data_IF_976551089242
#
_entry.id   IF_976551089242
#
_cell.length_a   1.000
_cell.length_b   1.000
_cell.length_c   1.000
_cell.angle_alpha   90.00
_cell.angle_beta   90.00
_cell.angle_gamma   90.00
#
_symmetry.space_group_name_H-M   'P 1'
#
loop_
_entity.id
_entity.type
_entity.pdbx_description
1 polymer ?
#
# COMPACT_ATOMS: atom_id res chain seq x y z
N UNK A 1 -14.25 19.71 8.03
CA UNK A 1 -14.50 18.43 7.13
C UNK A 1 -13.13 17.55 7.54
N UNK A 2 -13.66 16.27 7.32
CA UNK A 2 -12.71 15.13 7.30
C UNK A 2 -11.16 15.34 5.86
N UNK A 3 -10.00 15.04 6.46
CA UNK A 3 -9.04 15.87 5.74
C UNK A 3 -8.58 14.39 4.32
N UNK A 4 -9.15 13.28 4.81
CA UNK A 4 -9.20 12.22 2.96
C UNK A 4 -10.40 11.72 3.04
N UNK A 5 -11.85 12.18 2.99
CA UNK A 5 -12.94 11.70 2.70
C UNK A 5 -12.67 11.85 1.69
N UNK A 6 -14.02 10.64 0.76
CA UNK A 6 -14.15 10.64 -0.36
C UNK A 6 -14.98 11.78 -0.87
N UNK A 7 -13.67 12.30 -2.28
CA UNK A 7 -13.91 13.13 -2.82
C UNK A 7 -15.35 12.98 -4.29
N UNK A 8 -16.19 13.51 -4.20
CA UNK A 8 -17.05 13.65 -4.92
C UNK A 8 -16.38 14.09 -6.76
N UNK A 9 -16.44 13.32 -7.33
CA UNK A 9 -16.17 13.39 -9.03
C UNK A 9 -14.76 12.99 -8.99
N UNK A 10 -13.94 12.37 -8.04
CA UNK A 10 -12.57 11.39 -8.26
C UNK A 10 -12.98 10.00 -8.84
N UNK A 11 -12.44 9.79 -9.61
CA UNK A 11 -12.34 8.85 -10.69
C UNK A 11 -12.17 7.50 -9.85
N UNK A 12 -11.08 7.38 -8.93
CA UNK A 12 -10.84 6.23 -8.25
C UNK A 12 -11.39 6.19 -6.81
N UNK A 13 -11.89 7.29 -6.36
CA UNK A 13 -12.79 7.19 -5.32
C UNK A 13 -14.55 6.66 -5.74
N UNK A 14 -14.55 6.55 -6.51
CA UNK A 14 -15.77 6.20 -7.73
C UNK A 14 -15.76 4.82 -7.58
N UNK A 15 -14.25 4.38 -8.25
CA UNK A 15 -13.76 2.51 -8.29
C UNK A 15 -13.83 1.92 -6.89
N UNK A 16 -13.41 2.76 -5.86
CA UNK A 16 -13.33 2.17 -4.32
C UNK A 16 -14.52 2.17 -4.10
N UNK A 17 -15.58 2.71 -4.15
CA UNK A 17 -17.05 3.04 -3.71
C UNK A 17 -17.93 1.86 -4.49
N UNK A 18 -17.82 1.89 -5.70
CA UNK A 18 -18.27 0.59 -6.89
C UNK A 18 -18.06 -0.65 -6.32
N UNK A 19 -16.77 -0.90 -5.97
CA UNK A 19 -16.29 -2.25 -5.51
C UNK A 19 -16.84 -2.81 -4.97
N UNK A 20 -17.42 -3.86 -4.96
CA UNK A 20 -18.36 -4.84 -4.03
C UNK A 20 -17.44 -4.96 -2.93
N UNK A 21 -17.97 -5.16 -1.78
CA UNK A 21 -16.96 -5.77 -0.50
C UNK A 21 -17.15 -7.43 -0.63
N UNK A 22 -15.61 -7.48 -0.95
CA UNK A 22 -15.28 -8.78 -0.47
C UNK A 22 -15.42 -9.68 0.71
N UNK A 23 -15.51 -10.53 1.25
CA UNK A 23 -15.27 -11.33 2.74
C UNK A 23 -13.81 -10.78 2.97
N UNK A 24 -13.58 -9.83 4.11
CA UNK A 24 -12.21 -9.50 4.13
C UNK A 24 -11.42 -10.62 3.91
N UNK A 25 -10.73 -10.17 3.56
CA UNK A 25 -9.17 -10.87 3.35
C UNK A 25 -9.19 -12.38 1.71
N UNK A 26 -10.29 -12.08 1.26
CA UNK A 26 -10.28 -13.20 -0.25
C UNK A 26 -9.96 -12.93 -1.40
N UNK A 27 -8.87 -13.22 -1.48
CA UNK A 27 -8.48 -13.06 -3.05
C UNK A 27 -9.35 -13.40 -4.12
N UNK A 28 -9.98 -13.02 -5.01
CA UNK A 28 -10.37 -13.66 -6.58
C UNK A 28 -9.94 -13.99 -7.93
N UNK A 29 -9.44 -15.18 -7.63
CA UNK A 29 -8.70 -15.69 -8.66
C UNK A 29 -9.18 -14.81 -10.31
N UNK A 30 -8.33 -14.23 -10.92
CA UNK A 30 -9.13 -13.47 -12.15
C UNK A 30 -9.66 -15.11 -12.99
N UNK A 31 -10.79 -14.73 -13.49
CA UNK A 31 -11.98 -15.66 -13.92
C UNK A 31 -10.87 -15.87 -15.23
N UNK A 32 -10.68 -17.62 -14.99
CA UNK A 32 -9.96 -18.35 -16.48
C UNK A 32 -11.03 -18.29 -17.14
N UNK A 33 -11.90 -17.32 -17.74
CA UNK A 33 -12.92 -17.63 -19.14
C UNK A 33 -12.46 -16.60 -19.87
N UNK A 34 -13.31 -16.63 -21.25
CA UNK A 34 -13.39 -15.93 -22.03
C UNK A 34 -14.68 -15.04 -21.59
N UNK A 35 -14.35 -13.87 -20.86
CA UNK A 35 -15.04 -12.47 -20.79
C UNK A 35 -14.93 -11.95 -21.84
N UNK A 36 -15.69 -12.00 -23.00
CA UNK A 36 -15.78 -11.31 -24.41
C UNK A 36 -16.66 -9.68 -23.69
N UNK A 37 -16.70 -9.82 -22.62
CA UNK A 37 -17.42 -8.28 -22.66
C UNK A 37 -15.97 -7.23 -22.25
N UNK A 38 -15.59 -6.54 -23.17
CA UNK A 38 -15.49 -5.33 -23.58
C UNK A 38 -15.74 -4.41 -22.62
N UNK A 39 -15.75 -4.62 -21.38
CA UNK A 39 -16.13 -3.86 -20.14
C UNK A 39 -15.11 -2.79 -20.01
N UNK A 40 -14.73 -1.64 -20.23
CA UNK A 40 -13.70 -0.93 -19.34
C UNK A 40 -14.05 -0.66 -18.04
N UNK A 41 -14.75 -1.80 -17.31
CA UNK A 41 -14.74 -1.90 -15.61
C UNK A 41 -13.67 -2.24 -15.37
N UNK A 42 -12.82 -1.78 -14.51
CA UNK A 42 -12.03 -2.11 -13.78
C UNK A 42 -11.91 -3.74 -12.83
N UNK A 43 -11.21 -4.45 -13.08
CA UNK A 43 -11.75 -6.03 -12.61
C UNK A 43 -10.88 -5.93 -11.29
N UNK A 44 -11.68 -5.91 -10.29
CA UNK A 44 -11.26 -5.89 -8.84
C UNK A 44 -10.86 -7.43 -7.84
N UNK A 45 -9.37 -7.14 -7.57
CA UNK A 45 -8.78 -8.48 -7.59
C UNK A 45 -8.54 -8.63 -6.00
N UNK A 46 -8.44 -7.10 -5.10
CA UNK A 46 -8.64 -7.43 -4.03
C UNK A 46 -9.47 -6.12 -3.39
N UNK A 47 -10.09 -6.05 -1.69
CA UNK A 47 -10.45 -5.19 -1.02
C UNK A 47 -10.46 -5.55 -0.07
N UNK A 48 -9.74 -4.31 0.97
CA UNK A 48 -9.94 -4.58 2.31
C UNK A 48 -10.59 -3.09 2.88
N UNK A 49 -9.68 -2.59 4.18
CA UNK A 49 -10.37 -1.19 4.78
C UNK A 49 -9.14 -0.59 4.14
N UNK A 50 -8.12 -0.58 3.87
CA UNK A 50 -7.11 0.81 3.59
C UNK A 50 -7.23 0.59 2.07
N UNK A 51 -7.06 -0.71 1.13
CA UNK A 51 -7.08 -1.07 -0.26
C UNK A 51 -7.80 -1.74 -0.86
N UNK A 52 -8.27 -0.58 -2.05
CA UNK A 52 -8.54 -1.19 -3.25
C UNK A 52 -7.86 -1.88 -3.98
N UNK A 53 -7.72 -2.93 -4.60
CA UNK A 53 -6.25 -3.60 -6.06
C UNK A 53 -7.84 -3.85 -6.87
N UNK A 54 -7.18 -3.52 -7.81
CA UNK A 54 -7.58 -4.04 -9.70
C UNK A 54 -6.27 -4.57 -10.32
N UNK A 55 -7.17 -4.80 -11.53
CA UNK A 55 -6.48 -4.87 -13.31
C UNK A 55 -6.65 -4.07 -14.07
N UNK A 56 -5.75 -3.38 -14.30
CA UNK A 56 -5.90 -3.05 -15.31
C UNK A 56 -5.60 -3.37 -17.18
N UNK A 57 -7.15 -3.54 -17.33
CA UNK A 57 -7.50 -3.91 -18.43
C UNK A 57 -7.68 -2.91 -20.14
N UNK A 58 -7.69 -1.67 -19.65
CA UNK A 58 -8.13 -0.66 -20.73
C UNK A 58 -6.39 -0.38 -21.25
N UNK A 59 -5.68 -0.07 -20.51
CA UNK A 59 -4.34 0.76 -20.94
C UNK A 59 -3.69 -0.28 -19.97
N UNK A 60 -2.95 -1.69 -19.93
CA UNK A 60 -1.93 -2.03 -19.52
C UNK A 60 -0.67 -1.54 -19.60
N UNK A 61 0.45 -1.37 -18.98
CA UNK A 61 2.08 -0.76 -19.34
C UNK A 61 2.47 -2.41 -19.80
N UNK A 62 2.31 -3.51 -19.34
CA UNK A 62 2.92 -4.68 -19.40
C UNK A 62 1.52 -5.97 -19.86
N UNK A 63 1.77 -6.79 -20.66
CA UNK A 63 1.19 -8.06 -21.48
C UNK A 63 1.25 -9.08 -20.66
N UNK A 64 1.68 -8.84 -19.84
CA UNK A 64 2.06 -10.21 -18.51
C UNK A 64 1.17 -9.61 -17.34
N UNK A 65 1.03 -8.49 -17.06
CA UNK A 65 0.06 -8.31 -15.66
C UNK A 65 0.31 -6.43 -15.58
N UNK A 66 -0.38 -5.94 -15.37
CA UNK A 66 -0.69 -4.29 -14.67
C UNK A 66 -2.03 -4.52 -13.73
N UNK A 67 -1.73 -3.98 -12.80
CA UNK A 67 -2.41 -3.69 -10.98
C UNK A 67 -2.02 -2.39 -10.43
N UNK A 68 -3.27 -1.50 -10.59
CA UNK A 68 -3.50 -0.57 -9.05
C UNK A 68 -3.70 -0.87 -8.67
N UNK A 69 -3.37 -0.18 -7.16
CA UNK A 69 -3.80 0.08 -5.86
C UNK A 69 -3.93 1.40 -5.43
N UNK A 70 -5.50 1.08 -5.24
CA UNK A 70 -5.68 2.42 -4.31
C UNK A 70 -6.13 2.95 -3.31
N UNK A 71 -5.24 3.49 -2.38
CA UNK A 71 -6.06 3.91 -0.90
C UNK A 71 -7.30 3.73 -1.31
N UNK A 72 -8.35 3.52 -0.11
CA UNK A 72 -9.75 3.86 0.00
C UNK A 72 -9.97 5.13 0.61
N UNK A 73 -9.42 5.81 1.32
CA UNK A 73 -9.08 7.31 1.86
C UNK A 73 -8.55 7.60 0.15
N UNK A 74 -9.09 9.51 0.29
CA UNK A 74 -8.74 10.07 -0.60
C UNK A 74 -7.10 10.65 -0.14
N UNK A 75 -5.98 10.16 -0.77
CA UNK A 75 -4.81 10.59 -0.09
C UNK A 75 -4.40 11.43 -1.18
N UNK A 76 -4.49 12.78 -1.21
CA UNK A 76 -3.61 13.30 -2.45
C UNK A 76 -2.25 13.40 -3.01
N UNK A 77 -1.90 13.00 -2.44
CA UNK A 77 0.27 12.82 -2.79
C UNK A 77 0.72 11.89 -1.66
N UNK A 78 1.62 11.29 -2.03
CA UNK A 78 2.94 10.98 -1.36
C UNK A 78 3.31 11.34 -0.58
N UNK A 79 3.33 13.16 -0.53
CA UNK A 79 3.97 14.09 0.69
C UNK A 79 2.90 13.81 1.57
N UNK A 80 1.79 13.28 1.81
CA UNK A 80 0.79 13.08 2.65
C UNK A 80 1.23 12.00 3.70
N UNK A 81 2.28 11.21 3.13
CA UNK A 81 2.78 9.90 3.89
C UNK A 81 3.52 10.45 5.19
N UNK A 82 3.71 9.78 6.16
CA UNK A 82 4.40 9.90 7.14
C UNK A 82 5.16 8.88 7.78
N UNK A 83 6.25 8.76 8.51
CA UNK A 83 6.75 7.63 9.18
C UNK A 83 5.70 6.49 9.81
N UNK A 84 4.46 7.07 10.49
CA UNK A 84 3.24 6.08 10.99
C UNK A 84 2.74 5.33 9.60
N UNK A 85 2.68 6.09 8.06
CA UNK A 85 2.15 5.11 7.48
C UNK A 85 3.27 3.75 6.75
N UNK A 86 4.64 3.95 7.55
CA UNK A 86 5.14 2.25 6.72
C UNK A 86 4.47 1.22 6.27
N UNK A 87 3.79 0.86 7.88
CA UNK A 87 3.30 -0.60 7.28
C UNK A 87 1.91 -0.76 6.58
N UNK A 88 1.57 0.72 6.34
CA UNK A 88 0.96 0.40 4.65
C UNK A 88 1.46 0.91 3.86
N UNK A 89 2.26 1.09 3.30
CA UNK A 89 3.20 1.05 2.19
C UNK A 89 4.21 -0.25 2.53
N UNK A 90 4.86 -1.00 3.85
CA UNK A 90 5.08 -2.38 3.43
C UNK A 90 3.67 -3.48 3.44
N UNK A 91 2.84 -3.00 3.35
CA UNK A 91 1.49 -3.58 3.10
C UNK A 91 1.05 -3.82 1.57
N UNK A 92 1.06 -2.71 0.78
CA UNK A 92 1.16 -2.47 -0.53
C UNK A 92 1.99 -3.41 -1.36
N UNK A 93 3.71 -3.29 -1.19
CA UNK A 93 3.92 -4.17 -1.05
C UNK A 93 4.01 -5.41 -1.43
N UNK A 94 3.74 -5.82 -0.54
CA UNK A 94 3.69 -7.26 0.04
C UNK A 94 2.54 -7.77 -0.82
N UNK A 95 0.85 -6.84 -0.84
CA UNK A 95 -0.26 -7.56 -1.75
C UNK A 95 -0.01 -7.07 -2.96
N UNK A 96 1.06 -5.96 -3.82
CA UNK A 96 1.64 -6.11 -5.09
C UNK A 96 2.25 -7.48 -5.59
N UNK A 97 3.16 -7.54 -4.27
CA UNK A 97 3.97 -9.10 -4.82
C UNK A 97 3.34 -10.21 -5.38
N UNK A 98 2.09 -10.19 -3.90
CA UNK A 98 1.27 -11.54 -3.52
C UNK A 98 0.63 -11.51 -4.83
N UNK A 99 -0.58 -10.49 -5.62
CA UNK A 99 -1.66 -10.55 -6.71
C UNK A 99 -0.42 -10.59 -7.75
N UNK A 100 0.79 -9.88 -8.18
CA UNK A 100 1.50 -10.09 -9.61
C UNK A 100 2.30 -11.36 -9.86
N UNK A 101 2.53 -12.15 -8.50
CA UNK A 101 2.69 -13.77 -8.43
C UNK A 101 1.69 -14.49 -8.96
N UNK A 102 0.65 -14.36 -8.42
CA UNK A 102 -1.01 -15.25 -9.18
C UNK A 102 -1.20 -14.76 -10.43
N UNK A 103 -1.18 -13.77 -10.95
CA UNK A 103 -1.27 -13.32 -12.38
C UNK A 103 -0.15 -14.07 -13.36
N UNK A 104 1.14 -14.08 -12.69
CA UNK A 104 2.21 -14.46 -13.49
C UNK A 104 2.59 -16.36 -13.70
N UNK A 105 1.80 -16.68 -12.43
CA UNK A 105 1.23 -17.93 -12.50
C UNK A 105 0.07 -18.55 -13.42
N UNK A 106 -1.14 -17.25 -13.29
CA UNK A 106 -1.55 -17.96 -14.28
C UNK A 106 -1.28 -18.06 -15.73
N UNK A 107 -0.39 -17.18 -15.96
CA UNK A 107 -0.30 -16.59 -17.24
C UNK A 107 0.53 -17.81 -18.09
N UNK A 108 1.31 -18.67 -16.73
CA UNK A 108 2.27 -19.88 -16.97
C UNK A 108 1.49 -21.58 -17.12
N UNK A 109 0.61 -21.45 -18.44
CA UNK A 109 -0.10 -22.75 -18.46
C UNK A 109 0.55 -24.15 -17.95
N UNK A 110 0.04 -24.79 -17.26
CA UNK A 110 0.23 -25.72 -16.68
C UNK A 110 -0.94 -26.96 -18.28
N UNK A 111 0.34 -27.50 -18.32
CA UNK A 111 -0.26 -28.72 -19.25
C UNK A 111 -1.73 -29.41 -18.72
N UNK A 112 -2.89 -29.55 -19.19
CA UNK A 112 -4.21 -30.47 -18.53
C UNK A 112 -3.54 -31.42 -18.12
N UNK A 113 -3.97 -31.73 -16.75
CA UNK A 113 -3.92 -32.86 -16.04
C UNK A 113 -5.42 -32.58 -14.93
N UNK A 114 -6.59 -32.86 -15.54
CA UNK A 114 -7.63 -32.66 -14.39
C UNK A 114 -7.90 -33.29 -13.24
N UNK A 115 -7.90 -32.33 -12.29
CA UNK A 115 -8.06 -33.00 -11.08
C UNK A 115 -8.95 -31.40 -10.16
N UNK A 116 -10.01 -31.19 -9.44
CA UNK A 116 -10.58 -30.67 -8.88
C UNK A 116 -9.66 -30.67 -7.63
N UNK A 117 -8.87 -29.96 -7.24
CA UNK A 117 -8.50 -29.91 -6.25
C UNK A 117 -8.71 -27.83 -5.30
N UNK A 118 -9.64 -28.13 -4.51
CA UNK A 118 -9.72 -26.74 -3.82
C UNK A 118 -8.29 -26.10 -3.50
N UNK A 119 -7.64 -24.63 -4.03
CA UNK A 119 -6.20 -24.26 -3.57
C UNK A 119 -6.40 -24.28 -2.38
N UNK A 120 -6.00 -24.53 -1.46
CA UNK A 120 -5.58 -24.07 -0.21
C UNK A 120 -4.10 -23.55 -0.20
N UNK A 121 -3.84 -22.24 0.10
CA UNK A 121 -2.98 -21.67 0.11
C UNK A 121 -1.28 -22.26 0.71
N UNK A 122 -0.53 -22.51 0.18
CA UNK A 122 0.70 -22.61 1.36
C UNK A 122 0.82 -21.89 1.96
N UNK A 123 0.68 -21.50 3.33
CA UNK A 123 1.25 -21.19 4.81
C UNK A 123 2.54 -20.93 4.77
N UNK A 124 3.66 -21.08 4.00
CA UNK A 124 4.86 -21.13 3.69
C UNK A 124 5.23 -19.46 3.75
N UNK A 125 5.88 -19.25 5.05
CA UNK A 125 7.04 -17.61 4.49
C UNK A 125 6.95 -16.84 3.15
N UNK A 126 6.70 -16.59 2.37
CA UNK A 126 7.01 -15.89 1.36
C UNK A 126 8.24 -15.76 1.69
N UNK A 127 8.87 -16.38 0.58
CA UNK A 127 10.47 -16.46 0.48
C UNK A 127 10.83 -15.10 -0.22
N UNK A 128 10.71 -13.66 -0.03
CA UNK A 128 10.36 -12.69 -0.77
C UNK A 128 11.66 -12.59 -1.32
N UNK A 129 12.29 -13.29 -2.36
CA UNK A 129 13.22 -12.89 -3.23
C UNK A 129 12.44 -12.70 -3.88
N UNK A 130 12.97 -11.24 -4.19
CA UNK A 130 12.52 -10.09 -4.64
C UNK A 130 12.70 -9.97 -6.55
N UNK A 131 11.37 -11.31 -6.60
CA UNK A 131 10.95 -11.51 -8.11
C UNK A 131 11.51 -9.75 -9.08
N UNK A 132 12.64 -10.17 -9.82
CA UNK A 132 13.14 -8.98 -10.19
C UNK A 132 12.72 -8.23 -11.07
N UNK A 133 11.70 -9.13 -11.78
CA UNK A 133 10.27 -8.18 -12.80
C UNK A 133 9.58 -8.02 -12.51
N UNK A 134 9.53 -7.82 -11.21
CA UNK A 134 8.17 -6.89 -10.60
C UNK A 134 8.21 -5.48 -10.21
N UNK A 135 7.51 -4.46 -10.69
CA UNK A 135 7.70 -3.41 -10.64
C UNK A 135 6.72 -2.65 -9.67
N UNK A 136 7.20 -2.50 -8.67
CA UNK A 136 5.86 -1.54 -7.70
C UNK A 136 6.51 -0.01 -7.49
N UNK A 137 5.32 0.97 -7.63
CA UNK A 137 5.67 2.19 -7.25
C UNK A 137 4.84 3.21 -7.21
N UNK A 138 5.19 4.73 -7.48
CA UNK A 138 3.85 5.66 -7.58
C UNK A 138 4.59 6.50 -9.06
N UNK A 139 3.37 7.07 -9.14
CA UNK A 139 4.17 8.35 -10.21
C UNK A 139 3.87 9.45 -9.51
N UNK A 140 5.02 10.52 -9.46
CA UNK A 140 5.11 11.73 -8.94
C UNK A 140 4.75 13.05 -9.72
N UNK A 141 4.23 14.01 -8.94
CA UNK A 141 3.52 15.01 -9.53
C UNK A 141 5.39 16.18 -10.41
N UNK A 142 5.70 16.49 -10.99
CA UNK A 142 4.34 16.69 -12.04
C UNK A 142 3.81 15.56 -12.79
N UNK A 143 4.56 14.93 -12.94
CA UNK A 143 3.91 13.76 -14.16
C UNK A 143 2.93 13.00 -13.62
N UNK A 144 1.87 12.96 -14.56
CA UNK A 144 0.56 11.95 -14.13
C UNK A 144 0.67 10.56 -15.24
N UNK A 145 -0.05 9.64 -15.21
CA UNK A 145 -0.15 8.79 -16.23
C UNK A 145 -1.16 9.65 -17.26
N UNK A 146 -1.14 9.76 -17.99
CA UNK A 146 -2.46 9.72 -18.78
C UNK A 146 -3.65 9.62 -19.26
N UNK A 147 -2.93 8.29 -18.97
CA UNK A 147 -3.89 7.40 -19.19
C UNK A 147 -5.02 6.65 -17.86
N UNK A 148 -4.94 7.38 -16.75
CA UNK A 148 -5.01 7.40 -15.19
C UNK A 148 -4.48 8.45 -15.01
N UNK A 149 -5.57 9.61 -15.22
CA UNK A 149 -5.06 11.20 -15.00
C UNK A 149 -5.50 11.86 -13.64
N UNK A 150 -4.93 10.67 -12.72
CA UNK A 150 -5.79 11.44 -11.28
C UNK A 150 -4.48 11.84 -10.74
N UNK A 151 -4.22 12.87 -10.68
CA UNK A 151 -3.02 13.89 -10.27
C UNK A 151 -3.65 14.16 -8.92
N UNK A 152 -4.61 13.76 -7.95
CA UNK A 152 -5.36 14.04 -6.40
C UNK A 152 -5.83 12.89 -6.29
N UNK A 153 -5.30 11.61 -6.29
CA UNK A 153 -5.38 10.60 -5.33
C UNK A 153 -4.45 9.55 -5.44
N UNK A 154 -3.53 9.37 -5.05
CA UNK A 154 -2.58 8.69 -4.25
C UNK A 154 -2.91 7.03 -4.82
N UNK A 155 -2.04 6.40 -5.80
CA UNK A 155 -2.22 5.18 -6.08
C UNK A 155 -0.84 4.28 -6.32
N UNK A 156 -0.67 3.26 -6.58
CA UNK A 156 0.41 2.23 -6.45
C UNK A 156 -0.07 1.82 -7.66
N UNK A 157 1.22 1.72 -8.76
CA UNK A 157 1.01 0.54 -10.02
C UNK A 157 2.06 -0.21 -9.83
N UNK A 158 1.62 -1.43 -10.04
CA UNK A 158 2.12 -2.64 -9.96
C UNK A 158 2.02 -3.67 -11.44
N UNK A 159 3.60 -4.20 -11.57
CA UNK A 159 3.03 -4.82 -12.92
C UNK A 159 4.87 -5.49 -13.18
N UNK A 160 4.32 -6.40 -14.53
CA UNK A 160 5.59 -7.56 -14.95
C UNK A 160 6.06 -7.32 -15.60
N UNK A 161 7.38 -6.80 -15.73
CA UNK A 161 8.23 -7.28 -16.88
C UNK A 161 7.91 -8.37 -18.26
N UNK A 162 8.48 -7.54 -19.14
CA UNK A 162 8.17 -6.72 -19.88
C UNK A 162 7.32 -5.23 -20.08
N UNK A 163 7.91 -4.06 -19.87
CA UNK A 163 6.89 -2.58 -20.24
C UNK A 163 6.66 -3.04 -21.31
N UNK A 164 5.89 -3.98 -22.02
CA UNK A 164 6.00 -4.29 -23.82
C UNK A 164 4.36 -3.11 -24.23
N UNK A 165 3.96 -2.79 -23.10
CA UNK A 165 2.97 -2.43 -23.65
C UNK A 165 2.88 -0.26 -23.47
N UNK A 166 3.96 -0.04 -22.80
CA UNK A 166 4.25 1.30 -22.49
C UNK A 166 4.74 2.01 -23.77
N UNK A 167 4.37 2.29 -24.29
CA UNK A 167 4.08 3.46 -25.42
C UNK A 167 5.18 4.37 -25.69
N UNK A 168 6.15 4.98 -26.09
CA UNK A 168 7.10 5.84 -26.15
C UNK A 168 7.10 7.36 -24.73
N UNK A 169 5.68 7.96 -25.05
CA UNK A 169 5.09 9.05 -23.88
C UNK A 169 4.90 8.08 -22.17
N UNK A 170 4.44 7.10 -22.12
CA UNK A 170 4.50 6.74 -20.97
C UNK A 170 6.01 6.05 -20.09
N UNK A 171 6.24 5.44 -21.48
CA UNK A 171 7.39 5.27 -20.85
C UNK A 171 8.64 6.48 -20.59
N UNK A 172 8.63 7.76 -20.38
CA UNK A 172 8.85 8.80 -19.77
C UNK A 172 8.19 8.88 -18.14
N UNK A 173 7.50 8.86 -18.07
CA UNK A 173 6.59 8.39 -16.76
C UNK A 173 6.59 7.30 -16.07
N UNK A 174 6.60 6.53 -16.65
CA UNK A 174 7.53 5.62 -15.95
C UNK A 174 8.63 4.85 -15.73
N UNK A 175 9.49 5.60 -16.49
CA UNK A 175 11.06 5.93 -16.43
C UNK A 175 11.37 6.46 -15.22
N UNK A 176 13.18 6.65 -14.52
CA UNK A 176 13.28 7.18 -13.41
C UNK A 176 13.07 8.27 -13.15
N UNK A 177 12.47 8.83 -13.92
CA UNK A 177 12.35 10.47 -13.73
C UNK A 177 11.01 10.54 -12.80
N UNK A 178 9.94 9.79 -13.32
CA UNK A 178 8.64 10.02 -12.73
C UNK A 178 8.21 8.75 -11.74
N UNK A 179 9.04 7.89 -11.53
CA UNK A 179 8.70 6.97 -11.09
C UNK A 179 9.48 6.31 -9.84
N UNK A 180 8.78 6.85 -8.39
CA UNK A 180 9.29 6.43 -7.45
C UNK A 180 9.10 4.84 -6.65
N UNK A 181 9.90 4.01 -6.62
CA UNK A 181 10.03 3.19 -6.13
C UNK A 181 9.43 2.62 -4.60
N UNK A 182 8.64 1.88 -4.39
CA UNK A 182 8.32 1.72 -2.87
C UNK A 182 9.20 1.45 -2.05
N UNK A 183 10.12 0.52 -2.60
CA UNK A 183 10.89 0.31 -1.94
C UNK A 183 12.02 1.90 -1.42
N UNK A 184 12.54 2.00 -2.36
CA UNK A 184 12.69 3.63 -2.33
C UNK A 184 12.33 4.52 -1.00
N UNK A 185 10.81 4.58 -1.28
CA UNK A 185 9.67 5.32 -0.22
C UNK A 185 9.98 4.93 0.99
N UNK A 186 9.68 3.88 1.26
CA UNK A 186 10.07 2.87 2.31
C UNK A 186 11.07 3.12 2.96
N UNK A 187 12.19 3.28 2.40
CA UNK A 187 13.48 3.43 2.81
C UNK A 187 13.73 5.08 3.22
N UNK A 188 13.45 5.52 2.37
CA UNK A 188 13.76 7.52 2.58
C UNK A 188 12.83 8.01 3.87
N UNK A 189 11.36 7.80 3.67
CA UNK A 189 10.57 7.78 5.22
C UNK A 189 11.48 7.14 6.49
N UNK A 190 11.94 6.25 6.31
CA UNK A 190 12.58 5.19 7.28
C UNK A 190 14.12 6.15 7.62
N UNK A 191 14.74 6.42 6.92
CA UNK A 191 16.20 7.39 7.34
C UNK A 191 15.61 8.87 7.64
N UNK A 192 14.21 8.93 7.66
CA UNK A 192 14.00 10.66 7.98
C UNK A 192 13.52 10.43 9.64
N UNK A 193 13.53 9.12 9.89
CA UNK A 193 12.86 8.54 11.50
C UNK A 193 13.98 8.02 12.10
N UNK A 194 15.17 7.11 11.15
CA UNK A 194 15.71 6.34 12.35
C UNK A 194 16.86 7.50 12.71
N UNK A 195 17.44 7.52 13.80
CA UNK A 195 18.81 8.26 14.12
C UNK A 195 19.93 7.75 13.94
N UNK A 196 19.54 6.10 12.98
CA UNK A 196 20.54 5.20 12.53
C UNK A 196 20.82 5.34 11.12
N UNK A 197 21.10 6.29 10.40
CA UNK A 197 21.87 6.60 9.13
C UNK A 197 21.46 5.27 8.28
N UNK A 198 20.07 4.99 7.97
CA UNK A 198 20.16 4.19 6.92
C UNK A 198 20.33 3.99 5.71
N UNK A 199 21.56 3.88 5.47
CA UNK A 199 22.74 4.24 4.07
C UNK A 199 22.12 3.19 2.79
N UNK A 200 21.23 4.48 1.87
CA UNK A 200 20.89 3.78 0.40
C UNK A 200 23.01 3.70 -0.02
N UNK A 201 22.22 2.05 -0.46
CA UNK A 201 23.68 2.26 -1.36
C UNK A 201 25.01 1.01 -0.96
N UNK A 202 24.56 0.14 -0.24
CA UNK A 202 25.52 -0.86 0.48
C UNK A 202 25.26 -1.92 -0.46
N UNK A 203 26.69 -2.64 -0.73
CA UNK A 203 25.83 -4.16 -1.25
C UNK A 203 25.20 -5.09 -0.01
N UNK A 204 23.95 -5.20 -0.26
CA UNK A 204 22.83 -6.52 0.41
C UNK A 204 21.53 -5.56 1.37
N UNK A 205 21.48 -3.80 0.86
CA UNK A 205 20.59 -3.03 1.01
C UNK A 205 19.47 -3.13 1.10
N UNK A 206 19.32 -4.53 -0.03
CA UNK A 206 17.73 -4.92 -0.44
C UNK A 206 17.62 -6.55 0.84
N UNK A 207 18.40 -6.69 1.29
CA UNK A 207 18.30 -7.77 2.49
C UNK A 207 18.74 -7.09 3.92
N UNK A 208 18.76 -5.70 4.08
CA UNK A 208 19.01 -5.02 5.38
C UNK A 208 17.82 -5.44 6.74
N UNK A 209 18.37 -5.98 7.47
CA UNK A 209 17.58 -6.50 8.53
C UNK A 209 16.08 -5.43 8.92
N UNK A 210 16.36 -4.32 8.92
CA UNK A 210 15.55 -3.45 9.29
C UNK A 210 14.00 -3.72 8.00
N UNK A 211 14.40 -3.87 6.76
CA UNK A 211 13.60 -4.02 6.16
C UNK A 211 12.06 -5.75 6.21
N UNK A 212 12.86 -6.06 7.12
CA UNK A 212 11.89 -7.86 7.46
C UNK A 212 11.04 -7.09 8.92
N UNK A 213 11.26 -6.33 9.27
CA UNK A 213 10.25 -5.29 10.24
C UNK A 213 9.44 -4.37 9.71
N UNK A 214 8.21 -4.43 9.71
CA UNK A 214 7.24 -3.53 8.64
C UNK A 214 7.59 -2.49 9.82
N UNK A 215 7.46 -2.42 11.38
CA UNK A 215 7.18 -1.52 11.71
C UNK A 215 8.19 -0.18 12.38
N UNK A 216 9.42 -1.11 11.52
CA UNK A 216 10.82 -0.27 11.83
C UNK A 216 10.97 0.91 11.01
N UNK A 217 11.11 2.16 12.11
CA UNK A 217 11.02 3.12 11.88
C UNK A 217 9.12 4.04 11.82
N UNK A 218 8.47 3.23 11.89
CA UNK A 218 6.90 3.55 12.04
C UNK A 218 7.11 4.73 13.29
N UNK A 219 7.40 4.69 14.68
CA UNK A 219 7.72 5.28 15.79
C UNK A 219 8.54 6.35 15.56
N UNK A 220 8.85 7.81 16.33
CA UNK A 220 10.11 8.67 16.35
C UNK A 220 9.81 9.04 18.16
N UNK A 221 10.74 9.03 18.76
CA UNK A 221 11.04 9.57 19.70
C UNK A 221 12.47 10.23 20.01
N UNK A 222 12.19 11.17 21.35
CA UNK A 222 13.59 11.63 21.76
C UNK A 222 14.80 10.80 22.67
N UNK A 223 15.67 11.09 22.92
CA UNK A 223 16.74 9.70 23.65
C UNK A 223 16.48 10.03 24.96
N UNK A 224 15.46 11.08 25.31
CA UNK A 224 14.99 10.50 26.98
C UNK A 224 13.42 10.10 27.22
N UNK A 225 13.01 9.26 26.06
CA UNK A 225 12.17 8.45 26.00
C UNK A 225 10.42 9.04 25.67
N UNK A 226 10.58 10.22 25.12
CA UNK A 226 9.61 11.34 24.80
C UNK A 226 9.06 10.92 23.13
N UNK A 227 7.72 10.25 23.11
CA UNK A 227 7.24 9.82 21.51
C UNK A 227 7.12 10.95 21.48
N UNK A 228 7.66 11.35 19.61
CA UNK A 228 7.34 12.47 18.75
C UNK A 228 6.97 12.18 17.80
N UNK A 229 6.08 11.01 17.42
CA UNK A 229 5.93 10.35 16.54
C UNK A 229 4.29 10.99 15.67
N UNK A 230 4.44 11.23 14.27
CA UNK A 230 3.18 12.15 13.34
C UNK A 230 2.53 11.60 13.42
N UNK A 231 0.86 11.96 13.58
CA UNK A 231 0.15 11.49 13.47
C UNK A 231 -0.29 11.00 11.78
N UNK A 232 -0.48 9.43 11.64
CA UNK A 232 -0.48 8.69 10.46
C UNK A 232 -2.24 9.10 9.94
N UNK A 233 -2.33 8.44 8.56
CA UNK A 233 -3.04 8.79 7.68
C UNK A 233 -4.50 8.08 8.59
N UNK A 234 -5.68 8.41 8.97
CA UNK A 234 -6.93 7.97 9.91
C UNK A 234 -7.65 7.17 9.27
N UNK A 235 -7.43 6.01 10.04
CA UNK A 235 -8.26 4.62 9.90
C UNK A 235 -9.66 5.12 9.75
N UNK A 236 -10.44 4.34 8.63
CA UNK A 236 -11.62 4.86 9.05
C UNK A 236 -12.46 3.78 10.05
N UNK A 237 -12.37 4.26 11.03
CA UNK A 237 -12.86 3.38 12.47
C UNK A 237 -13.91 2.07 11.82
N UNK A 238 -13.76 1.46 11.64
CA UNK A 238 -14.90 0.42 11.48
C UNK A 238 -14.98 -0.71 12.93
N UNK A 239 -15.88 -0.12 14.03
CA UNK A 239 -16.00 -0.67 14.89
C UNK A 239 -14.96 0.01 16.33
N UNK A 240 -15.41 0.93 17.05
CA UNK A 240 -15.64 1.14 18.27
C UNK A 240 -16.46 -0.78 18.98
N UNK A 241 -15.85 -1.74 19.08
CA UNK A 241 -16.26 -2.71 19.94
C UNK A 241 -15.07 -3.67 19.83
N UNK A 242 -13.96 -3.14 21.05
CA UNK A 242 -13.23 -3.54 21.94
C UNK A 242 -13.18 -2.81 22.90
N UNK A 243 -13.90 -2.77 24.36
CA UNK A 243 -14.35 -2.23 25.46
C UNK A 243 -13.18 -2.10 26.20
N UNK A 244 -12.81 -0.98 27.43
CA UNK A 244 -12.69 -0.82 28.12
C UNK A 244 -10.96 -0.04 28.67
N UNK A 245 -11.26 1.30 28.86
CA UNK A 245 -10.39 2.07 29.32
C UNK A 245 -10.85 2.46 30.13
N UNK A 246 -10.10 2.20 31.21
CA UNK A 246 -10.42 2.72 32.51
C UNK A 246 -10.29 4.37 32.31
N UNK A 247 -11.26 5.21 32.13
CA UNK A 247 -11.90 6.36 33.04
C UNK A 247 -10.37 6.72 33.91
N UNK A 248 -9.10 7.38 33.78
CA UNK A 248 -8.70 7.96 35.02
C UNK A 248 -9.41 9.38 35.02
N UNK A 249 -9.75 9.50 36.18
CA UNK A 249 -9.98 10.50 36.26
C UNK A 249 -8.79 11.27 37.05
N UNK A 250 -8.58 12.73 36.72
CA UNK A 250 -7.44 13.80 37.25
C UNK A 250 -7.94 14.19 38.79
N UNK A 251 -7.48 13.37 40.28
CA UNK A 251 -8.08 13.86 41.61
C UNK A 251 -6.91 15.12 41.50
N UNK A 252 -7.02 16.20 41.58
CA UNK A 252 -6.46 17.57 42.01
C UNK A 252 -6.53 17.56 42.87
N UNK A 253 -5.61 17.16 44.31
CA UNK A 253 -5.58 17.29 45.40
C UNK A 253 -4.06 18.25 45.72
N UNK A 254 -4.48 19.30 45.51
CA UNK A 254 -2.91 20.72 46.11
C UNK A 254 -2.77 20.26 47.36
N UNK A 255 -0.94 20.26 47.19
CA UNK A 255 -0.63 20.27 48.64
C UNK A 255 -1.37 21.80 49.69
N UNK A 256 -1.10 21.77 50.90
CA UNK A 256 -1.37 23.16 51.56
C UNK A 256 -0.51 22.47 52.91
N UNK A 257 0.89 22.77 52.87
CA UNK A 257 1.29 22.44 54.20
C UNK A 257 0.98 23.89 54.86
N UNK A 258 1.01 24.21 56.21
CA UNK A 258 1.43 25.63 57.04
C UNK A 258 1.33 24.74 58.60
N UNK A 259 2.17 24.61 58.97
CA UNK A 259 2.63 24.90 60.53
C UNK A 259 2.00 25.91 60.89
N UNK A 260 1.49 25.53 62.52
CA UNK A 260 1.57 26.45 63.51
C UNK A 260 1.15 25.45 64.82
N UNK A 261 2.09 26.29 65.74
CA UNK A 261 2.34 25.99 67.54
C UNK A 261 1.54 25.88 68.23
N UNK A 262 1.80 25.38 69.10
CA UNK A 262 1.37 25.12 70.86
C UNK A 262 0.36 24.41 71.12
#
# INVERSE_FOLDING_TARGET
MAMFAPKLGCPICGIVASALPTPSNSWRAPALGNSTNDSTDPEVLWKDQDFTAYREKSKPVSSKGHIIIAFNLHVPSLYDLSSTDLPLLVNIRNLATRLLTALDASSRLPTPTPTPSTQSFPSSPISLERNSHFRIGFITPPFKDNKIPVTDHLHAHAYIEPSDLMGWWRGLAYGSLAWYAIDDLIAEIRETVSNNRVKSGYENRQNAPIDKVPLAGARSGTAHGVETTEPGLPRPESNLEDGETPSRTPTSAQAMLTSYHS
#
